data_IF_372162003880
#
_entry.id   IF_372162003880
#
_cell.length_a   1.000
_cell.length_b   1.000
_cell.length_c   1.000
_cell.angle_alpha   90.00
_cell.angle_beta   90.00
_cell.angle_gamma   90.00
#
_symmetry.space_group_name_H-M   'P 1'
#
loop_
_entity.id
_entity.type
_entity.pdbx_description
1 polymer ?
#
# COMPACT_ATOMS: atom_id res chain seq x y z
N UNK A 1 26.23 -16.49 -34.90
CA UNK A 1 27.13 -16.55 -33.96
C UNK A 1 27.21 -18.15 -33.50
N UNK A 2 26.13 -18.37 -32.71
CA UNK A 2 25.90 -19.59 -31.83
C UNK A 2 25.44 -20.90 -32.92
N UNK A 3 24.42 -20.29 -34.00
CA UNK A 3 23.90 -21.15 -35.16
C UNK A 3 24.94 -21.57 -36.11
N UNK A 4 25.76 -20.38 -36.31
CA UNK A 4 27.40 -20.55 -37.28
C UNK A 4 27.98 -21.82 -36.54
N UNK A 5 28.79 -21.81 -35.36
CA UNK A 5 29.02 -22.70 -34.92
C UNK A 5 28.45 -23.90 -34.72
N UNK A 6 27.38 -24.02 -34.66
CA UNK A 6 26.63 -25.64 -34.91
C UNK A 6 26.27 -25.72 -36.53
N UNK A 7 26.57 -25.38 -37.12
CA UNK A 7 25.93 -25.16 -38.79
C UNK A 7 24.42 -25.59 -38.80
N UNK A 8 24.13 -24.66 -38.12
CA UNK A 8 22.63 -24.85 -37.89
C UNK A 8 21.89 -23.00 -39.06
N UNK A 9 21.13 -23.16 -40.27
CA UNK A 9 20.38 -22.58 -40.22
C UNK A 9 19.69 -22.03 -39.81
N UNK A 10 19.51 -20.46 -39.48
CA UNK A 10 18.29 -19.95 -39.02
C UNK A 10 16.91 -20.32 -39.79
N UNK A 11 15.92 -20.48 -39.20
CA UNK A 11 14.58 -20.23 -39.77
C UNK A 11 14.32 -19.38 -40.62
N UNK A 12 14.09 -19.24 -42.10
CA UNK A 12 13.48 -18.41 -42.37
C UNK A 12 12.74 -17.13 -42.13
N UNK A 13 12.86 -15.96 -42.40
CA UNK A 13 12.38 -14.96 -41.86
C UNK A 13 10.28 -15.26 -42.27
N UNK A 14 9.67 -14.67 -40.97
CA UNK A 14 8.44 -14.73 -41.74
C UNK A 14 7.78 -14.05 -41.83
N UNK A 15 6.18 -14.43 -42.82
CA UNK A 15 5.74 -13.46 -44.25
C UNK A 15 5.41 -11.99 -43.31
N UNK A 16 5.40 -10.81 -43.97
CA UNK A 16 5.48 -9.57 -43.39
C UNK A 16 3.92 -9.35 -42.34
N UNK A 17 2.72 -9.93 -42.82
CA UNK A 17 1.89 -9.91 -41.82
C UNK A 17 1.93 -10.89 -40.77
N UNK A 18 2.94 -11.98 -40.70
CA UNK A 18 3.36 -12.68 -39.33
C UNK A 18 4.04 -11.82 -38.39
N UNK A 19 4.90 -11.41 -39.04
CA UNK A 19 6.42 -9.87 -38.48
C UNK A 19 5.78 -9.18 -37.81
N UNK A 20 5.22 -8.15 -38.57
CA UNK A 20 3.92 -7.15 -37.56
C UNK A 20 3.27 -7.20 -36.51
N UNK A 21 2.35 -8.25 -37.18
CA UNK A 21 1.66 -8.73 -35.75
C UNK A 21 2.53 -9.49 -34.65
N UNK A 22 3.76 -10.17 -34.56
CA UNK A 22 4.51 -10.80 -33.62
C UNK A 22 5.18 -9.53 -32.95
N UNK A 23 5.47 -8.19 -33.79
CA UNK A 23 6.29 -6.86 -32.93
C UNK A 23 5.05 -6.22 -32.02
N UNK A 24 3.73 -5.88 -32.76
CA UNK A 24 2.60 -5.65 -32.27
C UNK A 24 2.40 -6.33 -30.83
N UNK A 25 1.92 -7.45 -30.33
CA UNK A 25 2.07 -8.53 -29.92
C UNK A 25 2.95 -8.09 -28.81
N UNK A 26 4.68 -8.00 -29.06
CA UNK A 26 5.35 -8.19 -28.43
C UNK A 26 5.91 -7.20 -27.42
N UNK A 27 5.68 -5.90 -28.11
CA UNK A 27 5.83 -4.82 -27.83
C UNK A 27 5.13 -4.07 -27.10
N UNK A 28 3.56 -3.64 -27.35
CA UNK A 28 2.44 -3.10 -26.88
C UNK A 28 1.28 -4.40 -26.44
N UNK A 29 1.40 -5.28 -26.71
CA UNK A 29 0.77 -6.72 -26.58
C UNK A 29 -0.86 -6.39 -27.49
N UNK A 30 -0.79 -5.75 -28.15
CA UNK A 30 -2.44 -5.36 -28.92
C UNK A 30 -2.03 -5.66 -29.98
N UNK A 31 -2.83 -6.42 -31.00
CA UNK A 31 -2.69 -6.53 -32.42
C UNK A 31 -2.78 -5.05 -33.17
N UNK A 32 -2.05 -5.30 -34.68
CA UNK A 32 -1.88 -4.26 -34.79
C UNK A 32 -3.65 -3.92 -36.17
N UNK A 33 -3.40 -2.87 -36.28
CA UNK A 33 -4.64 -1.98 -37.66
C UNK A 33 -4.20 -2.71 -38.14
N UNK A 34 -5.39 -3.27 -39.26
CA UNK A 34 -5.55 -3.76 -40.63
C UNK A 34 -4.79 -3.07 -41.44
N UNK A 35 -4.85 -1.30 -41.38
CA UNK A 35 -4.52 -0.70 -42.68
C UNK A 35 -2.50 -0.74 -42.37
N UNK A 36 -2.08 -1.04 -41.18
CA UNK A 36 -0.41 -1.41 -40.80
C UNK A 36 -0.50 -2.38 -41.01
N UNK A 37 -0.96 -3.75 -41.02
CA UNK A 37 -0.52 -5.06 -41.38
C UNK A 37 -0.50 -4.77 -43.06
N UNK A 38 -1.67 -4.17 -43.71
CA UNK A 38 -1.40 -3.76 -45.22
C UNK A 38 -0.41 -3.14 -46.22
N UNK A 39 -0.60 -1.61 -45.26
CA UNK A 39 1.05 -1.19 -45.75
C UNK A 39 2.11 -1.67 -45.53
N UNK A 40 2.38 -2.66 -44.34
CA UNK A 40 3.67 -3.64 -44.13
C UNK A 40 3.90 -4.67 -45.10
N UNK A 41 2.88 -5.29 -45.40
CA UNK A 41 2.81 -6.59 -46.12
C UNK A 41 2.96 -5.94 -47.64
N UNK A 42 2.49 -4.67 -48.10
CA UNK A 42 2.87 -4.19 -49.56
C UNK A 42 4.43 -3.94 -50.31
N UNK A 43 4.78 -3.70 -48.91
CA UNK A 43 6.79 -3.48 -49.31
C UNK A 43 7.35 -3.69 -48.01
N UNK A 44 7.68 -4.49 -47.31
CA UNK A 44 8.49 -4.49 -46.37
C UNK A 44 9.77 -4.50 -46.12
N UNK A 45 10.72 -3.04 -45.74
CA UNK A 45 11.77 -2.81 -45.72
C UNK A 45 12.66 -2.36 -44.04
N UNK A 46 13.81 -3.00 -43.86
CA UNK A 46 14.13 -2.99 -42.98
C UNK A 46 14.03 -1.67 -41.92
N UNK A 47 13.83 -0.38 -42.93
CA UNK A 47 13.75 1.01 -42.31
C UNK A 47 12.09 1.17 -42.01
N UNK A 48 11.30 0.56 -42.33
CA UNK A 48 9.43 0.46 -42.02
C UNK A 48 9.73 -0.48 -41.14
N UNK A 49 10.33 -1.66 -41.00
CA UNK A 49 10.82 -2.14 -39.43
C UNK A 49 10.79 -1.11 -38.23
N UNK A 50 12.52 -1.24 -38.58
CA UNK A 50 12.79 -0.18 -37.20
C UNK A 50 11.98 1.21 -37.16
N UNK A 51 11.66 1.73 -38.11
CA UNK A 51 10.24 2.56 -37.36
C UNK A 51 9.38 2.46 -36.67
N UNK A 52 8.59 1.23 -36.89
CA UNK A 52 7.42 0.74 -36.61
C UNK A 52 8.10 0.29 -34.93
N UNK A 53 9.05 0.05 -35.05
CA UNK A 53 9.81 -0.87 -33.19
C UNK A 53 10.00 0.98 -32.74
N UNK A 54 10.53 2.16 -33.18
CA UNK A 54 10.66 3.40 -32.48
C UNK A 54 8.95 3.93 -32.31
N UNK A 55 8.04 3.85 -33.11
CA UNK A 55 6.84 4.41 -33.08
C UNK A 55 6.32 3.22 -31.56
N UNK A 56 6.17 1.76 -32.00
CA UNK A 56 5.78 1.23 -30.58
C UNK A 56 6.28 1.35 -29.53
N UNK A 57 7.76 1.53 -29.54
CA UNK A 57 8.37 2.10 -28.05
C UNK A 57 7.93 3.08 -27.65
N UNK A 58 7.54 4.12 -28.19
CA UNK A 58 7.33 5.66 -28.05
C UNK A 58 5.69 5.82 -27.71
N UNK A 59 4.86 4.19 -27.95
CA UNK A 59 3.64 4.31 -27.53
C UNK A 59 3.35 4.22 -26.09
N UNK A 60 2.48 5.02 -25.33
CA UNK A 60 1.98 4.82 -23.83
C UNK A 60 1.52 3.46 -23.48
N UNK A 61 1.35 2.63 -24.75
CA UNK A 61 0.44 1.12 -24.50
C UNK A 61 2.16 0.09 -24.74
N UNK A 62 2.90 0.77 -24.61
CA UNK A 62 4.52 0.45 -24.17
C UNK A 62 4.51 0.17 -23.02
N UNK A 63 4.29 0.73 -21.99
CA UNK A 63 4.79 1.40 -20.57
C UNK A 63 3.78 0.18 -19.94
N UNK A 64 2.25 0.25 -20.53
CA UNK A 64 1.14 -0.77 -19.72
C UNK A 64 1.35 -2.20 -20.17
N UNK A 65 1.93 -2.29 -20.94
CA UNK A 65 2.32 -3.89 -21.32
C UNK A 65 2.67 -4.38 -20.54
N UNK A 66 4.36 -3.51 -19.86
CA UNK A 66 5.22 -3.82 -19.63
C UNK A 66 5.42 -3.69 -18.02
N UNK A 67 4.60 -2.69 -17.76
CA UNK A 67 4.73 -2.61 -16.23
C UNK A 67 3.78 -3.62 -15.36
N UNK A 68 2.87 -4.82 -16.11
CA UNK A 68 2.32 -5.96 -15.62
C UNK A 68 3.28 -6.61 -15.33
N UNK A 69 4.62 -6.86 -15.61
CA UNK A 69 5.58 -8.05 -14.78
C UNK A 69 6.12 -7.18 -13.45
N UNK A 70 5.97 -5.90 -13.96
CA UNK A 70 6.51 -5.35 -12.49
C UNK A 70 5.62 -5.70 -11.66
N UNK A 71 4.45 -4.87 -11.78
CA UNK A 71 3.04 -5.11 -10.97
C UNK A 71 2.74 -6.29 -10.08
N UNK A 72 4.00 -7.25 -11.21
CA UNK A 72 3.20 -8.92 -10.33
C UNK A 72 4.58 -9.35 -9.49
N UNK A 73 5.05 -8.82 -9.78
CA UNK A 73 6.44 -8.65 -8.62
C UNK A 73 6.14 -7.90 -7.19
N UNK A 74 5.51 -6.74 -7.53
CA UNK A 74 4.91 -5.89 -6.29
C UNK A 74 3.75 -6.47 -5.71
N UNK A 75 2.94 -7.49 -6.16
CA UNK A 75 1.97 -8.15 -5.81
C UNK A 75 0.53 -6.92 -6.01
N UNK A 76 0.57 -6.65 -6.78
CA UNK A 76 -0.47 -5.30 -7.20
C UNK A 76 -2.02 -5.72 -7.18
N UNK A 77 -2.58 -5.01 -6.14
CA UNK A 77 -4.52 -5.34 -6.18
C UNK A 77 -4.87 -4.14 -5.69
N UNK A 78 -6.02 -3.87 -5.95
CA UNK A 78 -6.78 -2.74 -5.66
C UNK A 78 -7.56 -2.57 -4.70
N UNK A 79 -7.19 -4.02 -3.81
CA UNK A 79 -8.17 -4.53 -2.77
C UNK A 79 -7.07 -5.76 -2.17
N UNK A 80 -7.43 -5.76 -0.73
CA UNK A 80 -6.63 -5.90 0.39
C UNK A 80 -5.86 -7.44 0.60
N UNK A 81 -6.64 -8.60 -0.64
CA UNK A 81 -6.76 -9.75 -0.40
C UNK A 81 -7.69 -10.49 0.58
N UNK A 82 -7.43 -11.89 0.67
CA UNK A 82 -8.13 -12.30 1.98
C UNK A 82 -9.21 -12.16 1.99
N UNK A 83 -10.27 -13.03 3.09
CA UNK A 83 -11.65 -12.90 3.13
C UNK A 83 -12.19 -11.58 2.90
N UNK A 84 -11.78 -10.87 3.60
CA UNK A 84 -12.16 -9.25 3.66
C UNK A 84 -11.42 -8.43 2.39
N UNK A 85 -11.99 -8.75 1.23
CA UNK A 85 -11.34 -8.10 0.12
C UNK A 85 -11.58 -7.23 -0.04
N UNK A 86 -11.11 -5.62 1.31
CA UNK A 86 -11.40 -4.18 0.50
C UNK A 86 -10.56 -3.43 -0.23
N UNK A 87 -11.58 -2.85 -0.57
CA UNK A 87 -10.78 -1.74 -1.86
C UNK A 87 -9.86 -1.15 -0.97
N UNK A 88 -8.66 -0.74 -1.55
CA UNK A 88 -7.41 0.36 -1.44
C UNK A 88 -7.24 1.37 -2.79
N UNK A 89 -6.62 2.46 -2.05
CA UNK A 89 -6.41 3.37 -3.26
C UNK A 89 -5.21 3.00 -3.36
N UNK A 90 -4.76 2.18 -4.48
CA UNK A 90 -3.17 1.95 -4.87
C UNK A 90 -2.74 2.38 -6.01
N UNK A 91 -3.78 2.47 -7.16
CA UNK A 91 -4.03 2.84 -8.48
C UNK A 91 -2.41 3.99 -8.64
N UNK A 92 -2.39 4.96 -7.65
CA UNK A 92 -1.64 5.62 -8.65
C UNK A 92 -0.32 5.20 -8.89
N UNK A 93 0.11 4.18 -7.75
CA UNK A 93 1.27 3.40 -7.69
C UNK A 93 1.38 2.50 -9.14
N UNK A 94 0.51 1.90 -9.44
CA UNK A 94 0.48 1.31 -10.83
C UNK A 94 0.60 2.37 -12.20
N UNK A 95 0.28 3.23 -12.28
CA UNK A 95 0.19 4.23 -13.21
C UNK A 95 1.47 4.72 -13.19
N UNK A 96 2.37 5.30 -11.90
CA UNK A 96 3.71 5.44 -11.71
C UNK A 96 4.50 4.34 -12.39
N UNK A 97 4.06 2.97 -12.24
CA UNK A 97 5.10 2.39 -12.94
C UNK A 97 5.06 1.77 -14.31
N UNK A 98 3.99 2.36 -15.06
CA UNK A 98 3.60 2.65 -16.47
C UNK A 98 4.47 4.02 -16.67
N UNK A 99 4.36 4.70 -16.40
CA UNK A 99 5.09 5.77 -16.40
C UNK A 99 6.44 6.28 -16.42
N UNK A 100 7.23 5.23 -15.43
CA UNK A 100 8.13 5.28 -15.20
C UNK A 100 9.03 4.30 -16.45
N UNK A 101 8.28 3.62 -16.60
CA UNK A 101 8.49 2.60 -18.34
C UNK A 101 8.68 3.30 -19.69
N UNK A 102 7.39 4.31 -19.35
CA UNK A 102 7.67 4.76 -20.70
C UNK A 102 8.52 5.86 -20.57
N UNK A 103 8.70 6.65 -19.70
CA UNK A 103 9.65 7.62 -19.66
C UNK A 103 11.59 6.84 -19.66
N UNK A 104 11.76 5.19 -19.91
CA UNK A 104 13.05 4.91 -19.66
C UNK A 104 13.67 5.51 -18.66
N UNK A 105 12.46 5.40 -17.24
CA UNK A 105 13.40 5.43 -16.28
C UNK A 105 14.57 4.54 -15.49
N UNK A 106 15.91 5.10 -15.72
CA UNK A 106 17.11 4.31 -15.49
C UNK A 106 16.87 3.58 -13.80
N UNK A 107 17.23 2.41 -13.92
CA UNK A 107 16.54 1.27 -12.93
C UNK A 107 17.14 1.62 -11.79
N UNK A 108 18.39 2.19 -11.52
CA UNK A 108 19.09 2.77 -10.38
C UNK A 108 18.06 4.13 -9.74
N UNK A 109 17.68 4.57 -10.18
CA UNK A 109 16.19 5.62 -9.80
C UNK A 109 14.75 4.64 -9.45
N UNK A 110 14.93 3.94 -10.10
CA UNK A 110 13.34 2.86 -10.40
C UNK A 110 13.80 2.43 -8.82
N UNK A 111 14.38 1.89 -8.55
CA UNK A 111 15.04 1.05 -7.41
C UNK A 111 14.74 2.19 -6.33
N UNK A 112 15.49 3.54 -6.25
CA UNK A 112 15.53 4.47 -5.28
C UNK A 112 14.29 4.55 -4.56
N UNK A 113 13.31 5.42 -5.56
CA UNK A 113 11.93 5.45 -5.50
C UNK A 113 11.00 4.70 -4.91
N UNK A 114 11.50 3.67 -4.95
CA UNK A 114 10.38 2.59 -4.28
C UNK A 114 10.83 2.42 -2.98
N UNK A 115 12.11 2.06 -2.77
CA UNK A 115 12.54 1.69 -1.42
C UNK A 115 12.67 2.62 -0.39
N UNK A 116 13.12 3.64 -1.06
CA UNK A 116 13.96 4.84 0.03
C UNK A 116 13.29 6.22 -0.17
N UNK A 117 12.52 6.79 -0.99
CA UNK A 117 11.97 7.60 -1.78
C UNK A 117 10.79 8.83 -0.34
N UNK A 118 10.64 8.06 0.31
CA UNK A 118 10.25 8.92 2.06
C UNK A 118 11.37 9.06 2.88
N UNK A 119 12.82 8.94 2.51
CA UNK A 119 13.65 9.31 3.37
C UNK A 119 14.82 10.27 2.78
N UNK A 120 14.05 10.72 1.82
CA UNK A 120 15.00 11.90 0.71
C UNK A 120 14.14 13.23 0.66
N UNK A 121 14.75 13.93 1.37
CA UNK A 121 14.65 15.01 1.57
C UNK A 121 13.81 16.03 0.04
N UNK A 122 13.09 16.69 0.47
CA UNK A 122 12.31 17.24 -1.05
C UNK A 122 11.88 16.39 -2.10
N UNK A 123 11.37 15.22 -1.91
CA UNK A 123 10.52 14.49 -2.36
C UNK A 123 9.71 14.73 -3.15
N UNK A 124 9.68 14.63 -4.91
CA UNK A 124 8.08 14.89 -5.58
C UNK A 124 7.49 14.16 -5.00
N UNK A 125 5.73 14.64 -5.58
CA UNK A 125 4.56 14.09 -5.51
C UNK A 125 4.73 12.44 -5.82
N UNK A 126 5.14 12.56 -7.17
CA UNK A 126 5.38 11.54 -7.75
C UNK A 126 6.31 10.27 -7.23
N UNK A 127 7.63 10.85 -7.00
CA UNK A 127 8.58 10.41 -6.04
C UNK A 127 8.02 9.65 -4.52
N UNK A 128 7.10 10.13 -4.17
CA UNK A 128 6.60 9.81 -3.00
C UNK A 128 5.10 8.14 -3.14
N UNK A 129 5.11 8.65 -4.21
CA UNK A 129 3.74 7.62 -4.81
C UNK A 129 4.33 6.32 -5.62
N UNK A 130 6.02 6.28 -5.68
CA UNK A 130 6.61 5.03 -6.17
C UNK A 130 6.71 4.08 -4.98
N UNK A 131 7.20 4.87 -3.78
CA UNK A 131 6.88 3.67 -2.01
C UNK A 131 5.54 2.97 -1.91
N UNK A 132 5.07 3.41 -2.58
CA UNK A 132 3.30 2.06 -3.02
C UNK A 132 3.78 0.45 -3.20
N UNK A 133 4.86 0.59 -3.87
CA UNK A 133 5.39 -0.54 -3.45
C UNK A 133 5.36 -1.37 -2.79
N UNK A 134 5.48 -1.07 -1.72
CA UNK A 134 5.18 -1.55 0.20
C UNK A 134 4.34 -1.40 0.39
N UNK A 135 3.26 -0.92 -0.08
CA UNK A 135 1.65 -1.29 -0.05
C UNK A 135 0.87 -2.07 -0.09
N UNK A 136 1.41 -2.53 -0.82
CA UNK A 136 0.72 -3.77 -1.37
C UNK A 136 0.88 -5.30 -0.86
N UNK A 137 0.99 -5.07 0.22
CA UNK A 137 1.06 -6.34 1.08
C UNK A 137 -0.39 -7.07 1.13
N UNK A 138 -0.55 -8.34 1.04
CA UNK A 138 -1.97 -8.65 1.53
C UNK A 138 -1.84 -8.56 2.93
N UNK A 139 -3.27 -7.75 3.48
CA UNK A 139 -3.72 -7.70 4.75
C UNK A 139 -4.69 -8.72 5.42
N UNK A 140 -4.26 -9.55 6.17
CA UNK A 140 -5.56 -10.63 6.77
C UNK A 140 -6.55 -9.36 8.06
N UNK A 141 -7.55 -8.41 7.65
CA UNK A 141 -8.24 -7.50 8.24
C UNK A 141 -9.24 -8.30 8.90
N UNK A 142 -9.90 -9.44 9.16
CA UNK A 142 -10.48 -10.24 9.43
C UNK A 142 -11.04 -10.17 10.64
N UNK A 143 -11.92 -10.56 11.50
CA UNK A 143 -12.24 -10.27 13.14
C UNK A 143 -11.82 -10.60 14.30
N UNK A 144 -11.39 -11.89 13.87
CA UNK A 144 -10.61 -13.06 14.40
C UNK A 144 -8.92 -12.82 14.42
N UNK A 145 -8.41 -12.18 13.70
CA UNK A 145 -7.07 -11.84 13.44
C UNK A 145 -6.61 -10.94 14.56
N UNK A 146 -5.35 -11.20 15.52
CA UNK A 146 -4.83 -9.87 16.28
C UNK A 146 -4.13 -8.84 15.38
N UNK A 147 -4.19 -7.66 15.91
CA UNK A 147 -3.31 -6.74 15.30
C UNK A 147 -2.35 -6.11 14.76
N UNK A 148 -1.07 -7.15 15.94
CA UNK A 148 0.17 -7.08 15.79
C UNK A 148 0.46 -8.08 14.74
N UNK A 149 -0.44 -9.30 15.17
CA UNK A 149 -0.44 -10.70 14.06
C UNK A 149 -0.10 -9.69 12.84
N UNK A 150 -1.24 -9.20 12.38
CA UNK A 150 -1.54 -8.42 10.72
C UNK A 150 -0.55 -7.61 10.36
N UNK A 151 -0.05 -6.86 11.50
CA UNK A 151 1.18 -5.87 11.05
C UNK A 151 2.49 -6.96 11.24
N UNK A 152 2.74 -7.94 11.70
CA UNK A 152 3.80 -8.65 11.65
C UNK A 152 3.95 -8.95 10.22
N UNK A 153 2.90 -9.97 10.22
CA UNK A 153 2.69 -10.63 8.53
C UNK A 153 2.78 -9.28 7.60
N UNK A 154 2.25 -8.24 7.58
CA UNK A 154 2.83 -7.20 6.66
C UNK A 154 4.26 -7.00 6.45
N UNK A 155 5.12 -6.71 7.61
CA UNK A 155 6.45 -6.64 7.53
C UNK A 155 7.28 -7.42 6.76
N UNK A 156 6.80 -8.99 7.40
CA UNK A 156 7.33 -10.04 6.73
C UNK A 156 7.42 -10.09 4.71
N UNK A 157 6.45 -9.89 4.62
CA UNK A 157 5.70 -10.01 3.08
C UNK A 157 6.43 -8.87 2.54
N UNK A 158 6.81 -7.37 3.32
CA UNK A 158 8.03 -6.76 2.47
C UNK A 158 9.23 -7.19 2.46
N UNK A 159 9.49 -7.43 3.56
CA UNK A 159 11.26 -8.22 3.60
C UNK A 159 11.57 -9.46 2.58
N UNK A 160 10.22 -10.45 2.26
CA UNK A 160 10.33 -11.42 1.74
C UNK A 160 10.59 -10.87 0.35
N UNK A 161 9.27 -10.32 -0.35
CA UNK A 161 9.24 -9.46 -1.56
C UNK A 161 10.41 -8.80 -1.93
N UNK A 162 11.39 -7.85 -0.85
CA UNK A 162 12.44 -7.09 -1.17
C UNK A 162 13.70 -8.08 -1.55
N UNK A 163 13.51 -9.07 -0.85
CA UNK A 163 14.91 -10.35 -1.09
C UNK A 163 14.51 -10.86 -2.50
N UNK A 164 13.31 -11.49 -2.89
CA UNK A 164 12.93 -11.71 -3.91
C UNK A 164 13.13 -11.06 -5.26
N UNK A 165 12.72 -9.88 -5.07
CA UNK A 165 12.87 -8.70 -5.82
C UNK A 165 13.87 -8.31 -6.71
N UNK A 166 14.54 -7.51 -5.44
CA UNK A 166 16.05 -6.95 -5.93
C UNK A 166 17.07 -7.73 -5.42
N UNK A 167 17.24 -9.01 -4.75
CA UNK A 167 18.00 -9.82 -4.34
C UNK A 167 18.33 -11.10 -4.64
N UNK A 168 17.22 -11.68 -5.49
CA UNK A 168 16.93 -12.50 -6.16
C UNK A 168 17.27 -13.76 -5.32
N UNK A 169 16.74 -13.68 -3.78
CA UNK A 169 17.19 -14.47 -2.90
C UNK A 169 15.66 -14.57 -1.89
N UNK A 170 15.73 -15.97 -1.67
CA UNK A 170 14.50 -16.46 -0.57
C UNK A 170 14.60 -16.43 0.76
N UNK A 171 14.55 -14.82 1.01
CA UNK A 171 14.88 -14.64 2.46
C UNK A 171 14.17 -15.12 3.99
N UNK A 172 12.99 -15.80 3.27
CA UNK A 172 11.79 -16.45 4.51
C UNK A 172 12.22 -17.53 5.08
N UNK A 173 13.38 -18.03 4.85
CA UNK A 173 13.88 -19.22 5.78
C UNK A 173 15.01 -18.52 6.81
N UNK A 174 15.55 -17.12 6.05
CA UNK A 174 15.92 -16.50 7.83
C UNK A 174 15.08 -15.47 8.59
N UNK A 175 13.63 -16.03 8.76
CA UNK A 175 12.80 -15.38 9.21
C UNK A 175 12.63 -16.54 10.99
N UNK A 176 13.34 -17.47 10.82
CA UNK A 176 13.21 -18.49 11.81
C UNK A 176 14.54 -18.69 12.43
N UNK A 177 15.50 -19.33 11.43
CA UNK A 177 16.95 -19.70 11.30
C UNK A 177 17.88 -18.87 10.31
N UNK A 178 19.43 -19.05 10.44
CA UNK A 178 20.31 -18.37 9.87
C UNK A 178 19.93 -19.86 8.43
N UNK A 179 19.72 -18.65 7.31
CA UNK A 179 19.96 -19.24 5.96
C UNK A 179 20.61 -20.54 5.67
N UNK A 180 20.07 -21.84 4.97
CA UNK A 180 20.78 -22.52 4.82
C UNK A 180 22.00 -22.75 3.88
N UNK A 181 21.47 -22.05 2.85
CA UNK A 181 22.94 -21.96 1.51
C UNK A 181 23.63 -20.86 1.26
N UNK A 182 22.48 -19.56 2.07
CA UNK A 182 22.93 -18.84 1.49
C UNK A 182 23.64 -17.55 2.23
N UNK A 183 24.52 -15.85 2.67
CA UNK A 183 25.13 -16.24 3.84
C UNK A 183 24.23 -14.42 4.38
N UNK A 184 22.38 -15.67 4.46
CA UNK A 184 21.83 -14.48 5.01
C UNK A 184 21.70 -14.91 6.89
N UNK A 185 21.83 -14.65 7.70
CA UNK A 185 21.31 -14.78 9.06
C UNK A 185 20.06 -14.31 9.05
N UNK A 186 19.38 -14.83 10.58
CA UNK A 186 18.34 -14.36 11.31
C UNK A 186 18.30 -12.68 11.52
N UNK A 187 19.41 -12.45 11.93
CA UNK A 187 19.92 -10.97 12.09
C UNK A 187 19.92 -10.00 11.23
N UNK A 188 19.86 -10.58 10.01
CA UNK A 188 19.96 -9.57 8.74
C UNK A 188 18.71 -9.41 8.25
N UNK A 189 17.87 -10.38 8.17
CA UNK A 189 16.40 -10.37 7.84
C UNK A 189 15.80 -9.59 8.88
N UNK A 190 16.26 -9.62 10.01
CA UNK A 190 15.42 -8.65 11.18
C UNK A 190 15.99 -7.12 11.28
N UNK A 191 17.40 -6.87 10.46
CA UNK A 191 17.37 -5.95 10.48
C UNK A 191 16.98 -5.23 9.19
N UNK A 192 16.52 -6.03 8.33
CA UNK A 192 15.71 -5.73 7.08
C UNK A 192 14.35 -5.32 7.13
N UNK A 193 14.24 -5.82 8.47
CA UNK A 193 12.64 -5.87 8.59
C UNK A 193 12.18 -4.53 9.62
N UNK A 194 13.27 -3.79 10.43
CA UNK A 194 13.28 -2.95 11.32
C UNK A 194 13.19 -1.86 10.44
N UNK A 195 13.71 -1.74 9.29
CA UNK A 195 13.31 -0.47 8.35
C UNK A 195 11.99 -0.60 8.20
N UNK A 196 11.18 -1.31 7.62
CA UNK A 196 10.07 -1.36 7.28
C UNK A 196 9.09 -1.18 8.53
N UNK A 197 9.14 -1.65 10.06
CA UNK A 197 8.75 -1.74 10.81
C UNK A 197 8.63 -0.23 11.61
N UNK A 198 9.17 0.78 11.05
CA UNK A 198 9.38 2.44 11.19
C UNK A 198 8.39 3.14 10.45
N UNK A 199 7.59 2.53 9.35
CA UNK A 199 5.89 3.09 8.95
C UNK A 199 5.07 3.45 9.69
N UNK A 200 4.36 4.49 9.23
CA UNK A 200 3.62 5.12 10.04
C UNK A 200 2.25 4.34 9.76
N UNK A 201 2.14 3.83 8.82
CA UNK A 201 0.70 2.64 8.74
C UNK A 201 0.73 1.49 9.41
N UNK A 202 -0.54 1.49 10.18
CA UNK A 202 -0.73 0.98 11.09
C UNK A 202 -2.42 0.13 10.49
N UNK A 203 -2.29 -1.22 11.52
CA UNK A 203 -3.76 -1.75 11.50
C UNK A 203 -4.70 -1.19 12.76
N UNK A 204 -5.63 -0.29 12.45
CA UNK A 204 -6.15 -0.27 13.33
C UNK A 204 -8.01 -0.40 13.36
N UNK A 205 -8.31 -0.79 14.74
CA UNK A 205 -9.76 -0.95 14.82
C UNK A 205 -10.05 0.23 14.33
N UNK A 206 -11.34 0.15 13.35
CA UNK A 206 -12.57 1.06 13.30
C UNK A 206 -13.50 1.49 14.52
N UNK A 207 -14.37 2.22 14.77
CA UNK A 207 -15.18 2.39 15.71
C UNK A 207 -16.66 1.37 15.68
N UNK A 208 -17.11 0.97 14.23
CA UNK A 208 -17.80 -0.11 13.68
C UNK A 208 -17.22 -1.80 14.65
N UNK A 209 -16.21 -1.77 15.05
CA UNK A 209 -15.31 -3.18 15.16
C UNK A 209 -14.53 -3.86 13.79
N UNK A 210 -14.26 -3.13 12.67
CA UNK A 210 -13.49 -3.65 11.45
C UNK A 210 -11.85 -3.12 11.89
N UNK A 211 -10.97 -3.79 11.27
CA UNK A 211 -10.01 -3.59 11.47
C UNK A 211 -9.77 -2.87 9.86
N UNK A 212 -9.19 -1.89 9.93
CA UNK A 212 -8.67 -1.44 8.84
C UNK A 212 -7.16 -1.09 8.48
N UNK A 213 -6.32 -0.50 7.16
CA UNK A 213 -4.90 0.21 7.59
C UNK A 213 -5.25 1.08 7.21
N UNK A 214 -4.81 2.25 8.50
CA UNK A 214 -4.68 3.24 8.55
C UNK A 214 -3.28 3.93 8.23
N UNK A 215 -3.21 5.37 8.02
CA UNK A 215 -1.54 5.96 7.88
C UNK A 215 -1.22 6.11 6.50
N UNK A 216 -0.34 7.07 6.12
CA UNK A 216 0.18 6.35 4.53
C UNK A 216 -0.52 6.87 3.86
N UNK A 217 -1.44 7.74 3.65
CA UNK A 217 -2.46 8.37 3.14
C UNK A 217 -2.04 9.62 2.06
N UNK A 218 -1.39 9.92 1.18
CA UNK A 218 -0.96 10.82 0.18
C UNK A 218 -2.55 10.94 -0.33
N UNK A 219 -2.49 12.51 -0.18
CA UNK A 219 -3.63 13.45 -1.10
C UNK A 219 -3.00 13.77 -2.20
N UNK A 220 -3.91 13.49 -3.26
CA UNK A 220 -3.27 13.68 -4.64
C UNK A 220 -3.94 14.93 -5.11
N UNK A 221 -3.15 15.96 -6.11
CA UNK A 221 -3.94 17.61 -6.20
C UNK A 221 -5.17 16.97 -6.62
N UNK A 222 -5.99 17.78 -6.91
CA UNK A 222 -6.91 18.49 -7.61
C UNK A 222 -6.99 19.53 -8.34
N UNK A 223 -8.17 19.91 -8.97
CA UNK A 223 -8.24 21.26 -9.75
C UNK A 223 -8.95 22.02 -8.71
N UNK A 224 -8.85 23.63 -8.42
CA UNK A 224 -8.64 24.45 -7.93
C UNK A 224 -10.11 24.30 -7.54
N UNK A 225 -10.93 24.42 -8.46
CA UNK A 225 -12.72 24.52 -8.43
C UNK A 225 -12.95 23.20 -7.37
N UNK A 226 -12.60 21.73 -7.85
CA UNK A 226 -12.36 20.84 -7.12
C UNK A 226 -12.57 21.27 -5.52
N UNK A 227 -11.17 21.84 -5.31
CA UNK A 227 -10.79 22.27 -3.80
C UNK A 227 -11.94 23.26 -3.01
N UNK A 228 -11.87 24.17 -4.11
CA UNK A 228 -12.72 24.91 -3.35
C UNK A 228 -14.11 24.42 -2.78
N UNK A 229 -14.97 23.78 -3.78
CA UNK A 229 -16.02 22.89 -3.43
C UNK A 229 -16.26 21.79 -2.41
N UNK A 230 -15.17 21.58 -2.26
CA UNK A 230 -14.64 20.43 -1.09
C UNK A 230 -14.41 20.92 0.16
N UNK A 231 -13.53 22.58 0.22
CA UNK A 231 -13.80 22.92 1.36
C UNK A 231 -15.24 23.92 1.71
N UNK A 232 -16.19 24.28 0.60
CA UNK A 232 -17.45 24.73 0.44
C UNK A 232 -18.47 23.65 1.64
N UNK A 233 -17.96 22.69 0.94
CA UNK A 233 -19.25 21.35 1.93
C UNK A 233 -18.23 21.30 3.23
N UNK A 234 -17.05 20.90 3.43
CA UNK A 234 -16.75 20.71 4.63
C UNK A 234 -17.32 21.81 5.75
N UNK A 235 -16.87 23.20 5.31
CA UNK A 235 -17.75 24.40 6.12
C UNK A 235 -19.48 23.70 6.45
N UNK A 236 -19.74 23.82 4.91
CA UNK A 236 -21.25 23.57 5.63
C UNK A 236 -21.52 22.24 6.06
N UNK A 237 -20.96 21.46 6.24
CA UNK A 237 -20.99 20.18 6.97
C UNK A 237 -21.08 20.09 8.67
N UNK A 238 -20.02 21.45 8.92
CA UNK A 238 -19.59 21.48 10.43
C UNK A 238 -20.49 22.68 10.75
N UNK A 239 -21.12 23.39 10.21
CA UNK A 239 -22.16 24.48 10.73
C UNK A 239 -23.54 23.09 10.81
N UNK A 240 -23.91 22.36 9.97
CA UNK A 240 -24.79 21.72 10.41
C UNK A 240 -24.52 20.53 11.31
N UNK A 241 -23.18 19.95 11.60
CA UNK A 241 -23.24 19.29 12.56
C UNK A 241 -23.06 19.94 14.06
N UNK A 242 -22.68 21.06 14.19
CA UNK A 242 -22.99 22.53 15.28
C UNK A 242 -24.94 22.50 15.51
N UNK A 243 -25.32 22.63 14.20
CA UNK A 243 -26.90 22.85 14.44
C UNK A 243 -27.33 21.60 15.41
N UNK A 244 -26.82 20.14 14.73
CA UNK A 244 -26.97 18.98 15.38
C UNK A 244 -27.04 18.74 16.79
N UNK A 245 -25.41 19.28 17.24
CA UNK A 245 -25.24 19.02 18.66
C UNK A 245 -26.23 19.97 19.47
N UNK A 246 -26.43 20.85 19.14
CA UNK A 246 -27.12 22.10 19.46
C UNK A 246 -28.64 21.64 19.59
N UNK A 247 -29.31 21.38 18.91
CA UNK A 247 -30.47 20.45 18.55
C UNK A 247 -30.87 19.26 19.54
N UNK A 248 -29.54 18.24 19.70
CA UNK A 248 -29.52 16.93 20.47
C UNK A 248 -29.59 16.79 21.67
N UNK A 249 -28.48 18.35 22.46
CA UNK A 249 -28.53 18.77 23.55
C UNK A 249 -29.89 19.57 24.22
N UNK A 250 -30.66 20.16 23.27
CA UNK A 250 -32.12 20.86 23.59
C UNK A 250 -33.23 19.42 23.45
N UNK A 251 -33.22 18.71 22.98
CA UNK A 251 -33.68 17.62 23.07
C UNK A 251 -33.48 16.43 24.32
N UNK A 252 -32.46 16.14 24.31
CA UNK A 252 -31.24 15.87 25.60
C UNK A 252 -32.12 15.92 26.56
N UNK A 253 -32.39 17.78 26.96
CA UNK A 253 -33.23 17.73 28.17
C UNK A 253 -34.42 17.53 28.66
N UNK A 254 -35.32 16.94 27.66
CA UNK A 254 -36.22 16.80 27.83
C UNK A 254 -36.72 15.36 27.85
N UNK A 255 -35.27 14.34 27.93
CA UNK A 255 -35.33 12.84 27.70
C UNK A 255 -36.30 12.34 29.08
N UNK A 256 -35.62 12.90 30.42
CA UNK A 256 -36.32 12.54 31.82
C UNK A 256 -37.89 12.48 31.32
N UNK A 257 -38.43 13.71 31.47
CA UNK A 257 -40.05 13.71 31.21
C UNK A 257 -40.33 12.68 29.94
N UNK A 258 -39.83 12.73 28.70
CA UNK A 258 -40.41 11.69 27.65
C UNK A 258 -40.19 10.40 28.35
N UNK A 259 -39.21 9.96 29.24
CA UNK A 259 -39.24 8.33 29.62
C UNK A 259 -40.56 8.38 30.53
N UNK A 260 -41.00 9.22 31.42
CA UNK A 260 -41.87 9.33 32.51
C UNK A 260 -43.44 9.27 31.88
N UNK A 261 -43.49 9.62 30.38
CA UNK A 261 -44.22 9.89 29.92
C UNK A 261 -44.65 8.94 28.94
N UNK A 262 -44.32 8.43 28.18
CA UNK A 262 -43.85 7.28 27.20
C UNK A 262 -44.45 6.02 27.04
N UNK A 263 -44.88 5.75 26.05
CA UNK A 263 -45.78 4.13 26.07
C UNK A 263 -44.62 3.09 25.98
N UNK A 264 -44.42 2.67 26.97
CA UNK A 264 -43.40 1.69 26.80
C UNK A 264 -44.23 0.38 25.99
N UNK A 265 -45.10 -0.19 25.61
CA UNK A 265 -45.50 -1.30 25.20
C UNK A 265 -45.44 -1.20 23.42
N UNK A 266 -45.16 0.09 23.14
CA UNK A 266 -44.91 0.64 21.56
C UNK A 266 -43.10 0.73 21.34
N UNK A 267 -42.32 0.45 22.58
CA UNK A 267 -40.71 0.99 22.53
C UNK A 267 -40.10 -0.55 21.87
N UNK A 268 -39.15 -0.47 21.32
CA UNK A 268 -38.18 -1.62 20.86
C UNK A 268 -37.53 -2.59 21.97
N UNK A 269 -37.87 -3.61 22.54
CA UNK A 269 -37.68 -4.59 22.94
C UNK A 269 -36.09 -4.26 23.82
N UNK A 270 -34.96 -4.25 23.24
CA UNK A 270 -34.05 -3.56 24.05
C UNK A 270 -33.93 -1.95 24.74
N UNK A 271 -34.77 -1.03 24.14
CA UNK A 271 -34.81 0.34 24.88
C UNK A 271 -35.94 -0.35 26.04
N UNK A 272 -37.00 -0.88 26.07
CA UNK A 272 -38.27 -1.25 26.91
C UNK A 272 -37.62 -1.59 28.14
N UNK A 273 -36.40 -2.82 27.82
CA UNK A 273 -35.44 -3.83 28.37
C UNK A 273 -34.87 -2.48 29.71
N UNK A 274 -34.15 -2.34 28.89
CA UNK A 274 -33.34 -0.92 29.48
C UNK A 274 -34.19 0.07 30.33
N UNK A 275 -35.22 1.13 29.94
CA UNK A 275 -36.40 1.57 31.20
C UNK A 275 -36.86 0.47 31.65
N UNK A 276 -37.38 -0.51 32.05
CA UNK A 276 -37.83 -1.64 33.69
C UNK A 276 -36.68 -1.74 34.33
N UNK A 277 -35.18 -2.04 33.90
CA UNK A 277 -33.90 -2.64 34.41
C UNK A 277 -33.37 -1.69 35.35
N UNK A 278 -33.57 0.11 34.85
CA UNK A 278 -32.44 0.54 35.58
C UNK A 278 -33.32 1.89 35.45
N UNK A 279 -33.06 3.11 36.69
CA UNK A 279 -33.47 4.09 36.79
C UNK A 279 -32.13 5.13 36.00
N UNK A 280 -32.67 6.35 35.38
CA UNK A 280 -32.03 6.85 34.70
C UNK A 280 -30.50 7.23 35.15
N UNK A 281 -30.90 7.63 36.68
CA UNK A 281 -29.27 8.11 37.26
C UNK A 281 -28.12 6.56 37.74
N UNK A 282 -28.63 5.21 37.65
CA UNK A 282 -27.57 4.55 37.89
C UNK A 282 -27.62 3.14 36.36
N UNK A 283 -27.90 4.05 35.12
CA UNK A 283 -27.03 3.40 34.31
C UNK A 283 -26.14 3.60 33.72
N UNK A 284 -25.41 2.38 33.06
CA UNK A 284 -24.12 2.51 32.60
C UNK A 284 -24.15 2.94 31.05
N UNK A 285 -23.16 3.91 31.11
CA UNK A 285 -23.10 4.69 29.68
C UNK A 285 -23.61 4.34 28.40
N UNK A 286 -23.48 2.77 27.86
CA UNK A 286 -24.17 2.23 27.03
C UNK A 286 -25.46 2.02 26.87
N UNK A 287 -26.33 2.13 28.05
CA UNK A 287 -27.41 1.98 28.21
C UNK A 287 -28.03 3.00 28.20
N UNK A 288 -27.38 4.36 28.98
CA UNK A 288 -27.94 5.81 28.75
C UNK A 288 -27.77 6.08 26.99
N UNK A 289 -26.75 6.01 26.41
CA UNK A 289 -26.95 6.27 24.98
C UNK A 289 -27.72 5.70 24.04
N UNK A 290 -27.67 4.36 24.36
CA UNK A 290 -29.37 3.68 23.78
C UNK A 290 -30.59 4.54 23.90
N UNK A 291 -30.73 5.03 25.15
CA UNK A 291 -32.31 5.39 25.28
C UNK A 291 -31.85 6.62 24.50
N UNK A 292 -31.03 7.25 24.85
CA UNK A 292 -30.75 9.08 24.01
C UNK A 292 -30.86 8.73 22.76
N UNK A 293 -30.31 7.83 21.99
CA UNK A 293 -30.19 7.66 20.64
C UNK A 293 -31.71 7.57 20.18
N UNK A 294 -32.20 6.70 20.39
CA UNK A 294 -33.59 6.20 20.37
C UNK A 294 -34.59 7.46 20.61
N UNK A 295 -34.39 8.27 21.37
CA UNK A 295 -34.98 9.27 21.67
C UNK A 295 -35.52 10.31 21.09
N UNK A 296 -33.52 10.66 20.25
CA UNK A 296 -33.21 11.71 19.38
C UNK A 296 -33.61 11.34 17.84
N UNK A 297 -33.70 10.09 17.76
CA UNK A 297 -34.58 9.34 16.35
C UNK A 297 -35.84 10.05 16.26
N UNK A 298 -36.46 10.24 17.04
CA UNK A 298 -37.89 10.16 17.05
C UNK A 298 -38.37 12.06 17.09
N UNK A 299 -37.21 12.97 17.16
CA UNK A 299 -37.68 14.36 17.02
C UNK A 299 -37.23 14.42 15.54
N UNK A 300 -38.11 15.33 15.45
CA UNK A 300 -38.59 15.42 14.34
C UNK A 300 -37.32 16.12 13.53
N UNK A 301 -36.98 17.37 14.08
CA UNK A 301 -35.76 18.44 13.73
C UNK A 301 -34.66 18.30 13.58
N UNK A 302 -34.11 17.06 15.18
CA UNK A 302 -32.86 15.84 14.97
C UNK A 302 -32.64 15.23 13.49
N UNK A 303 -34.17 14.83 13.14
CA UNK A 303 -33.95 13.59 12.10
C UNK A 303 -34.05 14.70 10.91
N UNK A 304 -34.62 15.98 10.84
CA UNK A 304 -34.30 16.72 9.36
C UNK A 304 -33.06 17.28 9.20
N UNK A 305 -32.39 17.97 10.50
CA UNK A 305 -30.32 17.97 10.45
C UNK A 305 -29.74 16.52 10.36
N UNK A 306 -30.12 15.73 10.43
CA UNK A 306 -29.20 14.48 10.32
C UNK A 306 -29.61 14.14 8.88
N UNK A 307 -30.47 14.38 7.88
CA UNK A 307 -31.01 14.33 6.58
C UNK A 307 -29.94 14.87 6.20
N UNK A 308 -30.03 16.25 6.06
CA UNK A 308 -28.92 17.31 5.56
C UNK A 308 -27.69 17.17 6.02
N UNK A 309 -27.63 16.29 6.94
CA UNK A 309 -25.87 16.05 7.16
C UNK A 309 -25.71 15.27 6.35
N UNK A 310 -26.49 14.48 6.26
CA UNK A 310 -26.07 13.00 5.22
C UNK A 310 -26.65 13.38 3.53
N UNK A 311 -26.76 13.93 3.63
CA UNK A 311 -26.63 14.90 2.47
C UNK A 311 -24.93 15.46 1.98
N UNK A 312 -25.03 16.38 2.94
CA UNK A 312 -23.84 17.07 2.90
C UNK A 312 -22.53 16.85 2.62
N UNK A 313 -22.57 15.08 3.80
CA UNK A 313 -21.58 14.30 4.00
C UNK A 313 -21.33 13.43 2.76
N UNK A 314 -22.34 13.15 1.63
CA UNK A 314 -22.42 12.38 0.22
C UNK A 314 -21.71 13.36 -0.75
N UNK A 315 -21.58 14.62 -0.68
CA UNK A 315 -21.30 15.60 -1.41
C UNK A 315 -19.84 15.66 -1.26
N UNK A 316 -19.44 16.26 -0.20
CA UNK A 316 -18.21 16.06 0.72
C UNK A 316 -17.47 14.51 0.09
N UNK A 317 -17.87 13.75 0.36
CA UNK A 317 -17.39 12.46 -0.07
C UNK A 317 -16.88 12.21 -1.60
N UNK A 318 -17.83 12.76 -2.20
CA UNK A 318 -17.66 12.52 -3.82
C UNK A 318 -16.72 13.71 -4.39
N UNK A 319 -16.51 14.83 -3.74
CA UNK A 319 -15.22 15.69 -3.62
C UNK A 319 -14.43 15.31 -3.84
N UNK A 320 -13.87 14.72 -2.47
CA UNK A 320 -12.59 14.25 -1.21
C UNK A 320 -11.83 14.22 -2.34
N UNK A 321 -10.59 14.63 -2.15
CA UNK A 321 -9.05 14.51 -3.06
C UNK A 321 -8.76 13.00 -3.11
N UNK A 322 -8.64 12.02 -4.37
CA UNK A 322 -8.23 10.60 -4.05
C UNK A 322 -7.03 10.84 -3.55
N UNK A 323 -6.34 9.31 -2.87
CA UNK A 323 -5.02 9.25 -2.23
C UNK A 323 -4.57 7.95 -2.84
N UNK A 324 -3.06 8.33 -2.68
CA UNK A 324 -2.31 7.09 -3.03
C UNK A 324 -1.44 6.29 -1.58
N UNK A 325 -1.63 5.26 -0.97
CA UNK A 325 -0.95 4.66 -0.17
C UNK A 325 0.46 4.89 -0.65
N UNK A 326 1.19 5.37 0.50
CA UNK A 326 2.60 5.76 0.42
C UNK A 326 3.37 5.21 1.80
N UNK A 327 4.46 4.78 1.45
CA UNK A 327 5.39 4.60 2.84
C UNK A 327 5.38 6.27 3.53
N UNK A 328 5.73 6.06 4.90
CA UNK A 328 5.92 7.51 5.46
C UNK A 328 6.77 7.44 7.23
N UNK A 329 7.24 7.65 7.61
CA UNK A 329 8.28 7.54 8.68
C UNK A 329 7.50 7.77 9.73
N UNK A 330 7.73 7.22 10.99
CA UNK A 330 7.55 8.17 11.88
C UNK A 330 8.52 8.77 12.50
N UNK A 331 7.89 9.61 13.22
CA UNK A 331 8.86 10.72 13.93
C UNK A 331 9.78 9.75 15.12
N UNK A 332 9.19 8.74 15.92
CA UNK A 332 10.41 8.19 16.70
C UNK A 332 10.16 6.38 16.30
N UNK A 333 11.30 5.79 15.74
CA UNK A 333 11.44 4.56 15.56
C UNK A 333 10.92 3.35 16.38
N UNK A 334 10.56 2.89 15.89
CA UNK A 334 9.72 1.51 17.27
C UNK A 334 11.00 0.69 16.79
N UNK A 335 10.69 0.26 18.34
CA UNK A 335 11.70 -1.06 18.56
C UNK A 335 11.68 -2.07 17.97
N UNK A 336 12.61 -2.74 17.55
CA UNK A 336 12.64 -3.67 16.69
C UNK A 336 13.16 -5.14 17.48
N UNK A 337 12.73 -6.42 17.40
CA UNK A 337 13.45 -7.21 17.89
C UNK A 337 13.57 -8.67 17.36
N UNK A 338 14.59 -9.78 17.78
CA UNK A 338 14.66 -10.71 16.64
C UNK A 338 13.46 -11.68 17.18
N UNK A 339 12.47 -12.41 16.94
CA UNK A 339 11.49 -13.39 16.52
C UNK A 339 12.02 -14.66 16.63
N UNK A 340 12.15 -15.47 18.12
CA UNK A 340 12.74 -16.67 18.27
C UNK A 340 11.48 -17.33 17.60
N UNK A 341 11.68 -17.87 16.36
CA UNK A 341 11.39 -19.85 15.74
C UNK A 341 9.76 -19.16 15.32
N UNK A 342 10.04 -18.10 14.50
CA UNK A 342 8.66 -17.27 13.95
C UNK A 342 7.41 -17.66 14.69
N UNK A 343 7.44 -17.50 16.21
CA UNK A 343 6.29 -17.97 17.22
C UNK A 343 5.04 -16.57 16.78
N UNK A 344 4.39 -17.27 16.06
CA UNK A 344 3.10 -16.38 15.87
C UNK A 344 1.68 -16.36 17.08
N UNK A 345 2.47 -16.53 18.02
CA UNK A 345 1.53 -16.31 19.41
C UNK A 345 2.44 -15.00 20.03
N UNK A 346 2.34 -13.82 19.62
CA UNK A 346 2.81 -12.63 20.21
C UNK A 346 2.64 -12.49 21.29
N UNK A 347 2.69 -13.07 22.93
CA UNK A 347 3.10 -12.05 23.88
C UNK A 347 4.42 -11.28 24.11
N UNK A 348 4.02 -10.34 23.31
CA UNK A 348 5.57 -9.37 23.14
C UNK A 348 5.35 -9.22 24.69
N UNK A 349 5.10 -9.27 25.49
CA UNK A 349 5.00 -8.70 26.96
C UNK A 349 5.43 -10.08 28.02
N UNK A 350 5.61 -10.88 27.85
CA UNK A 350 6.09 -11.95 28.67
C UNK A 350 7.51 -12.38 28.17
N UNK A 351 8.72 -11.83 28.79
CA UNK A 351 9.60 -12.24 28.77
C UNK A 351 10.60 -12.15 27.43
N UNK A 352 11.29 -10.73 27.36
CA UNK A 352 11.98 -9.95 26.45
C UNK A 352 12.78 -9.12 27.54
N UNK A 353 13.48 -9.59 28.00
CA UNK A 353 14.94 -8.81 28.30
C UNK A 353 15.41 -7.42 27.87
N UNK A 354 14.35 -6.64 28.20
CA UNK A 354 15.07 -4.91 28.20
C UNK A 354 16.66 -4.78 28.02
N UNK A 355 17.45 -4.63 26.80
CA UNK A 355 18.38 -4.38 26.62
C UNK A 355 18.93 -2.60 26.68
N UNK A 356 18.92 -2.38 28.05
CA UNK A 356 19.26 -0.85 28.22
C UNK A 356 20.55 -0.06 27.55
N UNK A 357 20.36 1.03 27.15
CA UNK A 357 21.21 2.04 27.13
C UNK A 357 22.43 1.91 26.28
N UNK A 358 23.02 2.58 25.66
CA UNK A 358 24.57 2.25 25.23
C UNK A 358 25.63 2.59 26.05
N UNK A 359 26.14 1.82 25.96
CA UNK A 359 28.28 2.17 27.18
C UNK A 359 28.38 0.34 27.41
N UNK A 360 27.77 -1.20 27.25
CA UNK A 360 28.36 -1.86 27.64
C UNK A 360 28.38 -3.21 26.63
N UNK A 361 29.46 -3.16 25.95
CA UNK A 361 29.94 -4.23 24.93
C UNK A 361 29.44 -5.42 26.00
N UNK A 362 28.47 -6.30 25.74
CA UNK A 362 28.30 -7.59 25.81
C UNK A 362 28.94 -8.41 25.02
N UNK A 363 30.02 -9.09 24.89
CA UNK A 363 30.43 -10.24 24.22
C UNK A 363 29.13 -10.74 24.26
N UNK A 364 28.78 -11.42 23.29
CA UNK A 364 27.75 -12.45 23.16
C UNK A 364 27.80 -13.90 22.85
N UNK A 365 27.87 -14.51 23.93
CA UNK A 365 28.20 -16.29 23.87
C UNK A 365 27.34 -16.65 22.26
N UNK A 366 27.82 -17.59 22.11
CA UNK A 366 27.29 -18.19 20.58
C UNK A 366 25.63 -19.35 21.34
N UNK A 367 25.39 -19.02 22.26
CA UNK A 367 24.39 -19.71 23.24
C UNK A 367 22.93 -18.52 23.37
N UNK A 368 22.99 -17.46 23.46
CA UNK A 368 22.22 -16.49 23.87
C UNK A 368 21.59 -15.48 22.79
N UNK A 369 20.84 -15.95 21.97
CA UNK A 369 20.03 -15.36 20.74
C UNK A 369 18.86 -14.50 21.45
N UNK A 370 18.96 -14.67 22.84
CA UNK A 370 17.26 -13.41 23.61
C UNK A 370 17.72 -12.23 22.79
N UNK A 371 16.97 -11.62 21.60
CA UNK A 371 16.77 -9.72 21.81
C UNK A 371 17.71 -9.06 21.27
N UNK A 372 18.48 -8.89 19.95
CA UNK A 372 19.05 -7.63 20.25
C UNK A 372 18.26 -6.31 19.70
N UNK A 373 18.30 -5.27 20.35
CA UNK A 373 17.55 -3.99 19.46
C UNK A 373 17.84 -3.61 18.71
N UNK A 374 17.71 -3.78 17.65
CA UNK A 374 18.35 -2.75 16.11
C UNK A 374 18.20 -1.41 16.14
N UNK A 375 18.17 -1.07 17.36
CA UNK A 375 18.75 0.22 17.94
C UNK A 375 20.15 0.95 16.84
N UNK A 376 21.27 -0.29 17.04
CA UNK A 376 22.37 -0.33 16.49
C UNK A 376 22.68 -0.50 15.21
N UNK A 377 21.35 -1.28 14.87
CA UNK A 377 21.66 -1.52 13.12
C UNK A 377 21.40 -0.03 12.37
N UNK A 378 20.62 0.61 12.57
CA UNK A 378 20.47 2.09 12.28
C UNK A 378 21.47 2.46 11.18
N UNK A 379 22.10 3.26 11.73
CA UNK A 379 23.12 4.49 11.39
C UNK A 379 24.08 3.25 10.05
N UNK A 380 23.86 1.95 10.99
CA UNK A 380 25.10 1.64 9.71
C UNK A 380 24.46 0.68 8.96
N UNK A 381 23.07 0.42 8.91
CA UNK A 381 22.86 -0.25 7.72
C UNK A 381 22.15 0.81 6.60
N UNK A 382 21.50 1.65 7.54
CA UNK A 382 21.39 3.28 6.63
C UNK A 382 22.59 3.61 5.32
N UNK A 383 23.67 3.28 5.81
CA UNK A 383 25.47 3.70 5.21
C UNK A 383 25.24 2.24 4.18
N UNK A 384 24.77 1.30 4.83
CA UNK A 384 25.66 -0.05 3.99
C UNK A 384 24.35 -1.05 3.13
N UNK A 385 22.74 -0.74 3.40
CA UNK A 385 21.91 -0.92 2.24
C UNK A 385 22.07 0.40 1.18
N UNK A 386 22.36 1.79 1.22
CA UNK A 386 22.79 2.66 0.59
C UNK A 386 23.73 2.04 0.08
N UNK A 387 24.88 2.31 0.57
CA UNK A 387 25.94 2.30 -0.48
C UNK A 387 26.11 0.44 -0.75
N UNK A 388 25.59 -0.53 -0.56
CA UNK A 388 24.99 -1.73 -1.49
C UNK A 388 24.25 -1.56 -2.56
N UNK A 389 23.37 -0.76 -2.31
CA UNK A 389 22.57 -0.70 -3.68
C UNK A 389 23.30 0.36 -4.22
N UNK A 390 23.96 1.51 -3.59
CA UNK A 390 24.53 2.47 -4.76
C UNK A 390 26.00 1.80 -5.24
N UNK A 391 26.52 0.82 -4.74
CA UNK A 391 27.38 0.20 -4.71
C UNK A 391 27.27 -0.91 -6.07
N UNK A 392 26.36 -1.38 -6.19
CA UNK A 392 25.67 -2.58 -7.30
C UNK A 392 25.13 -1.95 -8.33
N UNK A 393 24.43 0.02 -8.00
CA UNK A 393 23.91 0.69 -9.46
C UNK A 393 24.53 1.96 -9.17
N UNK A 394 26.57 1.50 -9.30
CA UNK A 394 27.47 2.34 -9.43
C UNK A 394 26.64 3.66 -10.77
N UNK A 395 26.31 4.67 -10.76
CA UNK A 395 26.17 5.23 -12.57
C UNK A 395 27.75 5.06 -13.26
N UNK A 396 27.03 4.85 -14.33
CA UNK A 396 28.35 3.78 -15.44
C UNK A 396 28.61 2.34 -15.31
N UNK A 397 28.08 1.64 -14.92
CA UNK A 397 27.81 0.41 -14.56
C UNK A 397 26.73 0.04 -16.04
N UNK A 398 26.49 -0.39 -17.47
CA UNK A 398 25.77 -0.38 -18.30
C UNK A 398 24.43 -0.13 -17.57
N UNK A 399 23.78 0.94 -17.89
CA UNK A 399 22.36 1.57 -17.36
C UNK A 399 21.65 0.38 -18.58
N UNK A 400 21.02 -0.75 -18.26
CA UNK A 400 19.91 -0.99 -18.86
C UNK A 400 18.37 -0.51 -18.70
N UNK A 401 18.63 0.47 -19.51
CA UNK A 401 17.15 1.05 -20.50
C UNK A 401 16.35 0.14 -20.56
N UNK A 402 15.15 0.33 -20.41
CA UNK A 402 14.09 -0.71 -20.62
C UNK A 402 14.30 -0.89 -21.93
N UNK A 403 13.83 0.13 -23.04
CA UNK A 403 14.08 0.23 -24.54
C UNK A 403 15.19 -0.38 -24.73
N UNK A 404 16.40 0.17 -24.50
CA UNK A 404 17.79 -0.72 -24.93
C UNK A 404 17.83 -2.24 -24.31
N UNK A 405 16.80 -2.68 -23.23
CA UNK A 405 17.12 -4.35 -23.05
C UNK A 405 16.01 -4.74 -24.37
N UNK A 406 14.55 -3.85 -24.67
CA UNK A 406 13.88 -4.52 -25.72
C UNK A 406 14.72 -4.75 -26.92
N UNK A 407 15.72 -3.56 -27.48
CA UNK A 407 16.55 -3.62 -28.75
C UNK A 407 17.30 -4.81 -29.03
N UNK A 408 17.91 -5.24 -27.74
CA UNK A 408 18.30 -6.28 -27.61
C UNK A 408 18.13 -7.57 -28.04
N UNK A 409 16.66 -7.63 -27.44
CA UNK A 409 16.14 -9.16 -27.64
C UNK A 409 15.56 -9.32 -29.36
N UNK A 410 15.02 -8.02 -30.09
CA UNK A 410 14.95 -7.94 -30.97
C UNK A 410 16.30 -7.29 -32.04
N UNK A 411 16.94 -8.03 -32.06
CA UNK A 411 18.69 -7.97 -33.09
C UNK A 411 18.18 -7.98 -35.08
N UNK A 412 17.77 -7.28 -35.57
CA UNK A 412 17.59 -6.80 -37.03
C UNK A 412 18.47 -8.02 -37.42
#
# INVERSE_FOLDING_TARGET
AELERRNLDPAPVAKPAILIRRLYLDLIGLPPPVEKVRAFAAGPTDEMYERTVDQLLGSPRFGEKWARHWLDLARYADSNGYHHDDRRSIWPYRDWVINAINEDKPFDRFTIEQLAEDLIANATLNQRIATGFHRNSPANLAGGSKIDEVRASILFDRVNTTGTVWLGATLECAQCHDHKFDPYTMKDYYGLFAFFNNDIAEVKLHSTGKKQLAGGNLRLPVSAERRARYEEAHHQRDAIQSKLDVASATALGRVRQWEETVNREKLPPNIRAILRSSKPDSRNDVARKQVETHYLNQQAEVREIQAQLKLVDAVQKSLAPPTSLVLAQRQYPRETYVYLRGIRHFDVTQNVPHISAPGKEHHLSSHDWRTVPCRYVRPQIDCNIRQLMLQRFKPGSASTRWHSACRRQFPT
#
